data_IF_223267383950
#
_entry.id   IF_223267383950
#
_cell.length_a   1.000
_cell.length_b   1.000
_cell.length_c   1.000
_cell.angle_alpha   90.00
_cell.angle_beta   90.00
_cell.angle_gamma   90.00
#
_symmetry.space_group_name_H-M   'P 1'
#
loop_
_entity.id
_entity.type
_entity.pdbx_description
1 polymer ?
#
# COMPACT_ATOMS: atom_id res chain seq x y z
N UNK A 1 -22.01 2.13 10.19
CA UNK A 1 -21.76 3.70 10.83
C UNK A 1 -21.87 4.66 10.05
N UNK A 2 -21.31 4.65 8.58
CA UNK A 2 -21.24 5.38 7.48
C UNK A 2 -22.64 5.67 7.30
N UNK A 3 -23.13 4.94 6.82
CA UNK A 3 -25.30 5.03 6.94
C UNK A 3 -26.14 5.97 7.33
N UNK A 4 -25.33 6.16 8.41
CA UNK A 4 -25.68 6.96 10.24
C UNK A 4 -25.37 8.13 9.64
N UNK A 5 -23.78 8.25 9.68
CA UNK A 5 -23.28 9.80 8.95
C UNK A 5 -23.85 10.59 8.04
N UNK A 6 -24.13 9.60 6.92
CA UNK A 6 -24.64 9.93 5.55
C UNK A 6 -26.00 10.94 5.89
N UNK A 7 -26.90 10.26 6.31
CA UNK A 7 -28.57 10.20 6.93
C UNK A 7 -28.45 11.22 7.16
N UNK A 8 -27.23 11.84 8.56
CA UNK A 8 -26.98 12.95 9.36
C UNK A 8 -26.66 13.83 8.82
N UNK A 9 -26.07 14.23 8.37
CA UNK A 9 -25.64 15.05 6.79
C UNK A 9 -26.99 15.50 6.09
N UNK A 10 -27.74 14.57 5.27
CA UNK A 10 -28.90 15.08 4.59
C UNK A 10 -29.42 15.60 5.63
N UNK A 11 -30.26 15.10 6.70
CA UNK A 11 -30.84 16.12 7.22
C UNK A 11 -30.64 16.95 8.20
N UNK A 12 -29.42 17.28 8.59
CA UNK A 12 -28.95 18.28 8.78
C UNK A 12 -28.74 19.28 8.08
N UNK A 13 -28.58 18.94 6.79
CA UNK A 13 -28.33 20.21 5.60
C UNK A 13 -29.84 20.44 5.33
N UNK A 14 -30.92 19.86 4.98
CA UNK A 14 -32.57 20.06 5.17
C UNK A 14 -32.96 20.93 6.15
N UNK A 15 -32.69 20.14 7.62
CA UNK A 15 -32.62 21.44 8.79
C UNK A 15 -32.31 22.67 8.43
N UNK A 16 -31.38 22.53 8.13
CA UNK A 16 -30.00 24.45 8.26
C UNK A 16 -31.20 24.99 6.84
N UNK A 17 -31.80 24.08 5.79
CA UNK A 17 -32.38 25.12 4.65
C UNK A 17 -33.66 25.20 5.03
N UNK A 18 -34.54 24.43 5.59
CA UNK A 18 -35.54 24.94 6.04
C UNK A 18 -35.81 25.90 7.21
N UNK A 19 -35.07 25.86 8.06
CA UNK A 19 -34.86 27.09 9.38
C UNK A 19 -34.03 28.01 9.07
N UNK A 20 -33.29 28.43 8.26
CA UNK A 20 -32.33 29.53 8.43
C UNK A 20 -31.98 30.22 9.42
N UNK A 21 -33.33 30.89 9.64
CA UNK A 21 -33.51 32.05 10.62
C UNK A 21 -33.36 31.79 11.83
N UNK A 22 -33.98 30.55 12.34
CA UNK A 22 -33.93 29.78 13.59
C UNK A 22 -32.63 29.85 13.91
N UNK A 23 -31.77 29.29 12.61
CA UNK A 23 -30.28 28.71 13.33
C UNK A 23 -29.25 29.82 13.23
N UNK A 24 -30.22 30.99 12.52
CA UNK A 24 -29.40 32.31 12.46
C UNK A 24 -29.39 33.32 13.79
N UNK A 25 -30.72 33.41 14.94
CA UNK A 25 -31.05 33.92 15.29
C UNK A 25 -30.33 33.16 16.95
N UNK A 26 -30.30 32.02 16.52
CA UNK A 26 -29.73 31.13 18.14
C UNK A 26 -28.68 30.97 17.41
N UNK A 27 -27.14 30.71 16.62
CA UNK A 27 -26.20 30.79 16.35
C UNK A 27 -24.84 31.87 16.07
N UNK A 28 -25.47 33.59 15.83
CA UNK A 28 -25.09 34.55 15.42
C UNK A 28 -25.70 35.43 16.20
N UNK A 29 -24.47 35.71 17.24
CA UNK A 29 -25.21 37.28 18.34
C UNK A 29 -24.43 38.13 17.44
N UNK A 30 -23.54 38.28 16.46
CA UNK A 30 -23.20 39.24 15.47
C UNK A 30 -23.40 39.38 14.05
N UNK A 31 -24.72 40.51 13.82
CA UNK A 31 -25.02 40.85 12.53
C UNK A 31 -24.54 40.72 11.11
N UNK A 32 -22.97 39.70 10.79
CA UNK A 32 -22.51 39.45 9.98
C UNK A 32 -22.77 38.56 9.02
N UNK A 33 -23.43 37.40 9.64
CA UNK A 33 -23.32 36.61 8.13
C UNK A 33 -24.62 36.25 7.32
N UNK A 34 -24.75 36.53 6.25
CA UNK A 34 -25.86 36.16 5.25
C UNK A 34 -26.91 35.40 5.58
N UNK A 35 -27.60 35.09 5.17
CA UNK A 35 -28.84 34.37 5.01
C UNK A 35 -28.37 33.13 3.99
N UNK A 36 -27.93 33.83 3.14
CA UNK A 36 -27.69 33.16 1.98
C UNK A 36 -26.33 32.00 2.16
N UNK A 37 -25.72 32.46 3.58
CA UNK A 37 -24.18 31.61 3.98
C UNK A 37 -24.84 30.39 3.91
N UNK A 38 -26.06 30.20 5.28
CA UNK A 38 -26.78 29.16 5.39
C UNK A 38 -27.59 28.20 4.18
N UNK A 39 -28.11 28.83 3.23
CA UNK A 39 -28.15 28.67 2.03
C UNK A 39 -27.22 27.62 1.27
N UNK A 40 -25.67 28.42 1.09
CA UNK A 40 -24.79 28.11 1.06
C UNK A 40 -24.32 26.60 1.55
N UNK A 41 -24.25 26.39 2.81
CA UNK A 41 -23.72 25.29 3.75
C UNK A 41 -24.60 24.33 4.19
N UNK A 42 -26.13 24.78 3.91
CA UNK A 42 -27.41 23.56 3.77
C UNK A 42 -26.61 22.88 2.41
N UNK A 43 -26.66 23.21 1.13
CA UNK A 43 -26.66 22.52 0.08
C UNK A 43 -25.11 21.72 -0.19
N UNK A 44 -24.21 22.65 0.55
CA UNK A 44 -22.63 21.59 0.91
C UNK A 44 -22.94 20.62 1.48
N UNK A 45 -23.34 20.60 2.58
CA UNK A 45 -23.97 19.33 3.78
C UNK A 45 -24.96 18.16 3.09
N UNK A 46 -25.83 18.58 2.71
CA UNK A 46 -26.75 18.02 1.38
C UNK A 46 -26.43 17.08 0.25
N UNK A 47 -25.16 17.49 -0.39
CA UNK A 47 -24.05 17.36 -1.53
C UNK A 47 -23.50 16.24 -0.55
N UNK A 48 -22.77 16.23 0.25
CA UNK A 48 -21.52 15.80 1.31
C UNK A 48 -22.17 14.27 1.51
N UNK A 49 -23.58 14.47 2.52
CA UNK A 49 -24.21 13.77 3.06
C UNK A 49 -24.49 12.65 2.19
N UNK A 50 -25.24 12.89 0.61
CA UNK A 50 -25.70 11.71 -0.64
C UNK A 50 -24.61 11.35 -1.19
N UNK A 51 -23.02 12.17 -1.26
CA UNK A 51 -22.27 11.42 -1.66
C UNK A 51 -21.56 10.23 -0.74
N UNK A 52 -21.63 10.74 0.50
CA UNK A 52 -21.38 9.51 1.69
C UNK A 52 -22.59 8.20 2.12
N UNK A 53 -23.50 8.56 1.22
CA UNK A 53 -24.50 7.29 1.53
C UNK A 53 -24.34 6.73 0.26
N UNK A 54 -23.86 7.13 -1.12
CA UNK A 54 -23.13 6.20 -2.18
C UNK A 54 -21.94 5.79 -1.52
N UNK A 55 -21.46 6.00 -0.83
CA UNK A 55 -20.06 5.51 -0.03
C UNK A 55 -20.25 5.08 0.72
N UNK A 56 -21.71 4.61 1.45
CA UNK A 56 -21.82 3.51 2.50
C UNK A 56 -22.15 2.54 1.88
N UNK A 57 -23.00 2.13 0.65
CA UNK A 57 -23.34 0.95 -0.02
C UNK A 57 -21.88 -0.03 -0.21
N UNK A 58 -20.93 1.02 -0.85
CA UNK A 58 -19.36 0.06 -1.46
C UNK A 58 -18.65 0.71 -1.03
N UNK A 59 -17.96 0.86 0.29
CA UNK A 59 -17.00 2.12 0.80
C UNK A 59 -15.58 1.54 0.21
N UNK A 60 -15.26 0.45 -0.69
CA UNK A 60 -13.97 0.22 -1.24
C UNK A 60 -14.18 0.62 -1.97
N UNK A 61 -14.77 0.88 -3.38
CA UNK A 61 -15.05 1.55 -4.86
C UNK A 61 -15.18 2.76 -4.15
N UNK A 62 -16.03 2.96 -3.25
CA UNK A 62 -16.21 4.88 -3.42
C UNK A 62 -15.49 5.14 -2.16
N UNK A 63 -14.46 5.22 -1.77
CA UNK A 63 -12.88 5.56 -0.88
C UNK A 63 -12.26 6.73 -0.89
N UNK A 64 -12.75 7.25 -2.18
CA UNK A 64 -12.25 8.96 -2.60
C UNK A 64 -13.34 9.57 -2.14
N UNK A 65 -14.76 9.01 -2.30
CA UNK A 65 -15.60 10.32 -1.62
C UNK A 65 -15.25 10.51 -0.03
N UNK A 66 -15.15 9.29 0.67
CA UNK A 66 -15.07 9.33 2.25
C UNK A 66 -14.09 9.93 2.86
N UNK A 67 -12.80 9.85 1.61
CA UNK A 67 -11.47 10.85 1.85
C UNK A 67 -11.68 12.39 1.77
N UNK A 68 -12.19 12.81 0.51
CA UNK A 68 -13.32 13.96 0.16
C UNK A 68 -14.02 14.84 1.44
N UNK A 69 -15.15 13.70 2.03
CA UNK A 69 -15.74 13.97 3.19
C UNK A 69 -14.91 14.24 4.41
N UNK A 70 -13.58 13.20 4.83
CA UNK A 70 -12.55 13.80 5.83
C UNK A 70 -11.98 14.62 5.98
N UNK A 71 -11.65 15.26 4.37
CA UNK A 71 -10.84 16.61 4.29
C UNK A 71 -11.68 17.63 4.34
N UNK A 72 -13.35 17.74 4.19
CA UNK A 72 -13.82 18.61 4.32
C UNK A 72 -14.08 18.88 5.72
N UNK A 73 -14.13 17.93 7.10
CA UNK A 73 -14.22 17.87 7.87
C UNK A 73 -12.96 18.58 8.61
N UNK A 74 -11.90 17.92 8.37
CA UNK A 74 -10.60 18.63 8.98
C UNK A 74 -10.04 20.02 8.50
N UNK A 75 -10.92 20.42 7.03
CA UNK A 75 -10.94 21.86 6.75
C UNK A 75 -11.76 22.75 7.82
N UNK A 76 -13.04 22.09 8.06
CA UNK A 76 -13.89 23.06 8.85
C UNK A 76 -13.16 23.53 9.80
N UNK A 77 -13.18 22.33 10.80
CA UNK A 77 -12.34 22.52 12.15
C UNK A 77 -10.98 22.94 12.30
N UNK A 78 -10.12 23.20 10.98
CA UNK A 78 -8.47 23.71 11.15
C UNK A 78 -9.29 25.25 11.01
N UNK A 79 -10.04 25.72 9.65
CA UNK A 79 -11.10 26.92 9.59
C UNK A 79 -11.15 27.74 10.99
N UNK A 80 -11.95 26.72 11.88
CA UNK A 80 -12.64 27.46 13.12
C UNK A 80 -11.42 27.65 14.06
N UNK A 81 -10.95 26.65 14.44
CA UNK A 81 -9.73 26.96 15.15
C UNK A 81 -9.16 28.24 14.91
N UNK A 82 -8.70 28.51 13.74
CA UNK A 82 -8.22 29.65 12.87
C UNK A 82 -8.83 30.64 13.50
N UNK A 83 -10.20 30.80 13.20
CA UNK A 83 -11.01 31.91 13.08
C UNK A 83 -11.08 32.30 15.03
N UNK A 84 -11.13 31.18 15.73
CA UNK A 84 -11.28 31.44 16.95
C UNK A 84 -9.57 32.23 17.60
N UNK A 85 -8.94 31.54 17.62
CA UNK A 85 -7.54 32.57 17.75
C UNK A 85 -7.55 33.60 16.89
N UNK A 86 -8.06 34.03 15.94
CA UNK A 86 -8.12 35.63 15.30
C UNK A 86 -9.60 36.25 16.17
N UNK A 87 -10.54 35.89 17.01
CA UNK A 87 -11.49 36.53 17.32
C UNK A 87 -12.15 36.52 16.89
N UNK A 88 -12.21 35.92 15.61
CA UNK A 88 -13.78 35.94 14.37
C UNK A 88 -14.45 34.73 14.68
N UNK A 89 -14.61 33.80 15.54
CA UNK A 89 -16.10 32.84 16.41
C UNK A 89 -15.33 32.76 17.94
N UNK A 90 -16.53 32.75 18.66
CA UNK A 90 -16.68 32.64 19.73
C UNK A 90 -16.50 31.27 20.22
N UNK A 91 -15.76 30.64 21.55
CA UNK A 91 -15.69 29.67 22.16
C UNK A 91 -17.48 28.52 22.62
N UNK A 92 -18.38 29.31 22.29
CA UNK A 92 -19.77 28.97 22.30
C UNK A 92 -20.23 28.34 21.19
N UNK A 93 -19.41 28.10 20.07
CA UNK A 93 -19.57 27.08 18.81
C UNK A 93 -19.19 26.13 19.09
N UNK A 94 -18.08 25.83 20.11
CA UNK A 94 -17.36 24.41 19.99
C UNK A 94 -18.18 23.36 19.76
N UNK A 95 -19.71 23.31 21.04
CA UNK A 95 -20.83 22.16 20.51
C UNK A 95 -21.21 21.89 19.13
N UNK A 96 -21.20 23.25 18.55
CA UNK A 96 -21.75 23.10 17.16
C UNK A 96 -20.59 22.28 15.81
N UNK A 97 -19.57 22.66 16.19
CA UNK A 97 -18.27 22.26 15.83
C UNK A 97 -18.27 20.80 15.96
N UNK A 98 -18.17 20.17 17.50
CA UNK A 98 -18.16 18.67 17.79
C UNK A 98 -19.38 18.11 16.79
N UNK A 99 -20.35 18.81 17.40
CA UNK A 99 -21.68 17.51 17.01
C UNK A 99 -22.02 17.14 15.94
N UNK A 100 -21.55 18.48 14.76
CA UNK A 100 -21.69 18.33 12.88
C UNK A 100 -20.40 17.97 12.50
N UNK A 101 -19.19 17.92 13.15
CA UNK A 101 -17.97 17.64 12.20
C UNK A 101 -17.16 16.61 13.01
N UNK A 102 -16.70 17.04 14.73
CA UNK A 102 -15.93 16.13 15.22
C UNK A 102 -16.07 14.65 15.18
N UNK A 103 -17.32 14.29 15.48
CA UNK A 103 -17.87 12.87 16.38
C UNK A 103 -17.40 12.41 14.64
N UNK A 104 -17.86 13.08 13.66
CA UNK A 104 -18.16 12.19 12.36
C UNK A 104 -17.02 11.95 11.45
N UNK A 105 -16.04 12.16 12.23
CA UNK A 105 -14.43 12.36 11.52
C UNK A 105 -14.23 10.28 12.55
N UNK A 106 -14.58 10.30 13.36
CA UNK A 106 -14.70 8.43 13.68
C UNK A 106 -15.53 7.59 12.86
N UNK A 107 -16.32 7.70 12.03
CA UNK A 107 -16.77 6.55 10.88
C UNK A 107 -16.46 6.71 9.12
N UNK A 108 -15.89 7.65 9.12
CA UNK A 108 -15.01 7.98 8.04
C UNK A 108 -13.56 7.90 8.33
N UNK A 109 -13.11 7.93 9.70
CA UNK A 109 -11.76 7.16 10.00
C UNK A 109 -11.64 5.73 9.77
N UNK A 110 -12.96 5.37 10.46
CA UNK A 110 -12.60 3.59 10.67
C UNK A 110 -13.14 3.47 9.35
N UNK A 111 -14.19 4.09 8.60
CA UNK A 111 -14.31 3.66 6.69
C UNK A 111 -12.36 3.54 6.06
N UNK A 112 -12.01 4.60 6.00
CA UNK A 112 -10.91 4.67 5.62
C UNK A 112 -9.91 4.01 6.20
N UNK A 113 -9.76 3.45 6.97
CA UNK A 113 -8.56 2.50 7.87
C UNK A 113 -9.24 0.96 7.09
N UNK A 114 -10.40 0.41 7.38
CA UNK A 114 -11.21 -0.79 6.74
C UNK A 114 -10.27 -0.78 5.22
N UNK A 115 -11.04 0.17 4.38
CA UNK A 115 -10.45 0.40 3.32
C UNK A 115 -8.84 -0.23 3.00
N UNK A 116 -8.27 0.78 3.43
CA UNK A 116 -6.18 0.36 3.32
C UNK A 116 -6.01 -1.27 3.91
N UNK A 117 -6.80 -1.74 5.12
CA UNK A 117 -6.29 -2.90 5.56
C UNK A 117 -7.46 -4.47 4.98
N UNK A 118 -7.83 -3.59 3.95
CA UNK A 118 -8.88 -4.69 3.07
C UNK A 118 -7.33 -5.94 1.97
N UNK A 119 -6.96 -4.98 1.31
CA UNK A 119 -5.73 -5.89 0.44
C UNK A 119 -5.06 -6.92 1.76
N UNK A 120 -4.55 -6.11 2.71
CA UNK A 120 -3.68 -6.84 3.66
C UNK A 120 -4.23 -8.41 4.08
N UNK A 121 -5.83 -8.12 4.64
CA UNK A 121 -6.87 -8.93 4.73
C UNK A 121 -6.55 -10.15 3.85
N UNK A 122 -7.07 -9.51 2.78
CA UNK A 122 -6.98 -10.49 1.49
C UNK A 122 -5.58 -11.26 1.18
N UNK A 123 -4.67 -10.60 1.43
CA UNK A 123 -3.06 -11.31 1.46
C UNK A 123 -2.90 -12.74 2.19
N UNK A 124 -3.21 -12.21 3.71
CA UNK A 124 -3.58 -13.34 4.98
C UNK A 124 -4.02 -14.27 4.62
N UNK A 125 -5.40 -13.74 3.75
CA UNK A 125 -5.85 -15.23 3.82
C UNK A 125 -5.36 -15.89 2.22
N UNK A 126 -4.77 -15.45 1.41
CA UNK A 126 -4.21 -15.78 0.28
C UNK A 126 -2.73 -16.35 0.61
N UNK A 127 -1.91 -16.02 1.51
CA UNK A 127 -0.95 -17.26 2.13
C UNK A 127 -1.17 -18.39 3.09
N UNK A 128 -2.32 -18.04 3.21
CA UNK A 128 -3.04 -19.53 4.05
C UNK A 128 -3.88 -20.41 3.16
N UNK A 129 -4.04 -20.11 1.84
CA UNK A 129 -4.58 -20.51 1.14
C UNK A 129 -3.69 -21.41 0.11
N UNK A 130 -2.15 -20.42 0.06
CA UNK A 130 -1.20 -20.92 -0.99
C UNK A 130 0.20 -21.22 0.06
N UNK A 131 -0.61 -22.71 0.87
CA UNK A 131 0.23 -22.83 2.15
C UNK A 131 1.42 -23.89 1.34
N UNK A 132 2.54 -23.88 2.47
CA UNK A 132 3.48 -25.17 1.92
C UNK A 132 2.66 -26.84 1.71
N UNK A 133 1.80 -27.25 2.24
CA UNK A 133 1.09 -28.49 2.05
C UNK A 133 0.12 -28.45 0.97
N UNK A 134 -0.11 -27.39 0.57
CA UNK A 134 -1.53 -27.46 -0.22
C UNK A 134 -0.73 -27.06 -2.30
N UNK A 135 0.10 -25.99 -1.99
CA UNK A 135 1.03 -26.03 -2.94
C UNK A 135 2.45 -26.11 -3.11
N UNK A 136 2.56 -27.44 -3.77
CA UNK A 136 4.27 -28.21 -3.54
C UNK A 136 5.17 -27.13 -4.76
N UNK A 137 6.31 -27.67 -4.52
CA UNK A 137 7.41 -26.77 -5.64
C UNK A 137 7.21 -27.06 -6.99
N UNK A 138 6.44 -28.24 -7.62
CA UNK A 138 6.20 -28.50 -8.73
C UNK A 138 5.01 -27.85 -9.71
N UNK A 139 4.28 -26.87 -8.53
CA UNK A 139 3.70 -26.61 -9.27
C UNK A 139 4.18 -25.17 -9.79
N UNK A 140 5.43 -24.75 -9.70
CA UNK A 140 5.67 -23.35 -9.96
C UNK A 140 6.95 -23.81 -11.21
N UNK A 141 6.44 -23.82 -12.33
CA UNK A 141 7.33 -23.65 -13.76
C UNK A 141 8.08 -22.68 -14.07
N UNK A 142 9.64 -22.95 -14.11
CA UNK A 142 10.42 -21.57 -14.80
C UNK A 142 9.87 -21.14 -15.86
N UNK A 143 10.80 -20.36 -16.64
CA UNK A 143 10.84 -19.86 -18.25
C UNK A 143 11.57 -21.00 -18.96
N UNK A 144 12.22 -21.71 -18.69
CA UNK A 144 13.08 -22.77 -19.17
C UNK A 144 11.53 -24.08 -19.10
N UNK A 145 10.94 -24.01 -18.68
CA UNK A 145 10.15 -25.20 -18.61
C UNK A 145 10.44 -27.06 -17.47
N UNK A 146 11.39 -26.10 -16.28
CA UNK A 146 11.67 -26.89 -14.91
C UNK A 146 10.76 -26.58 -13.87
N UNK A 147 10.12 -27.25 -13.58
CA UNK A 147 9.77 -26.72 -11.68
C UNK A 147 10.95 -26.24 -10.21
N UNK A 148 10.57 -25.78 -9.67
CA UNK A 148 11.26 -25.43 -8.67
C UNK A 148 12.09 -26.84 -7.92
N UNK A 149 10.89 -27.87 -7.86
CA UNK A 149 11.12 -29.17 -7.07
C UNK A 149 12.61 -29.71 -7.58
N UNK A 150 12.48 -30.08 -9.07
CA UNK A 150 13.59 -30.31 -9.85
C UNK A 150 14.76 -29.84 -9.50
N UNK A 151 14.91 -28.35 -9.90
CA UNK A 151 15.92 -27.25 -9.55
C UNK A 151 16.47 -27.80 -8.09
N UNK A 152 15.75 -27.54 -7.36
CA UNK A 152 16.28 -27.81 -5.78
C UNK A 152 16.65 -29.53 -5.44
N UNK A 153 16.27 -30.32 -6.15
CA UNK A 153 16.95 -31.70 -6.20
C UNK A 153 18.69 -31.93 -6.98
N UNK A 154 18.50 -31.20 -8.16
CA UNK A 154 19.77 -30.92 -8.92
C UNK A 154 20.71 -30.17 -7.94
N UNK A 155 20.36 -28.97 -7.88
CA UNK A 155 21.64 -28.03 -6.81
C UNK A 155 20.78 -27.12 -6.02
N UNK A 156 21.08 -26.36 -4.90
CA UNK A 156 19.99 -25.68 -4.31
C UNK A 156 20.68 -24.42 -5.08
N UNK A 157 19.18 -23.74 -4.79
CA UNK A 157 18.66 -22.84 -5.50
C UNK A 157 18.18 -21.92 -5.08
N UNK A 158 18.66 -20.21 -4.94
CA UNK A 158 18.52 -19.17 -4.42
C UNK A 158 17.56 -18.44 -5.18
N UNK A 159 16.24 -18.81 -4.47
CA UNK A 159 14.79 -17.87 -4.81
C UNK A 159 15.42 -15.95 -4.57
N UNK A 160 15.35 -15.61 -5.63
CA UNK A 160 15.10 -14.08 -5.29
C UNK A 160 14.02 -13.16 -5.72
N UNK A 161 12.97 -13.30 -4.90
CA UNK A 161 11.53 -12.11 -5.11
C UNK A 161 12.08 -10.87 -5.26
N UNK A 162 12.03 -10.13 -6.23
CA UNK A 162 11.88 -9.06 -6.80
C UNK A 162 10.60 -8.47 -6.38
N UNK A 163 10.42 -6.69 -5.81
CA UNK A 163 9.19 -6.24 -5.53
C UNK A 163 8.85 -5.94 -7.01
N UNK A 164 8.88 -4.77 -7.19
CA UNK A 164 8.22 -4.38 -8.71
C UNK A 164 9.39 -3.84 -9.59
N UNK A 165 9.14 -3.94 -11.16
CA UNK A 165 10.11 -3.21 -11.67
C UNK A 165 9.75 -1.58 -11.90
N UNK A 166 10.65 -0.98 -11.78
CA UNK A 166 10.56 0.56 -11.53
C UNK A 166 11.55 0.66 -9.90
N UNK A 167 11.32 0.14 -9.21
CA UNK A 167 11.65 0.40 -7.55
C UNK A 167 12.92 0.59 -7.52
N UNK A 168 13.62 1.87 -7.08
CA UNK A 168 15.52 1.75 -6.96
C UNK A 168 15.30 0.65 -6.09
N UNK A 169 15.15 0.11 -5.37
CA UNK A 169 15.54 -1.12 -4.56
C UNK A 169 15.68 -2.20 -5.42
N UNK A 170 14.61 -2.60 -5.56
CA UNK A 170 14.38 -3.59 -6.73
C UNK A 170 16.05 -3.00 -7.77
N UNK A 171 16.21 -1.94 -8.22
CA UNK A 171 17.16 -1.91 -8.88
C UNK A 171 18.65 -2.47 -8.70
N UNK A 172 18.55 -2.01 -7.49
CA UNK A 172 19.78 -2.16 -6.33
C UNK A 172 20.12 -3.81 -6.33
N UNK A 173 18.71 -4.62 -5.84
CA UNK A 173 18.90 -5.83 -5.87
C UNK A 173 19.48 -6.71 -6.72
N UNK A 174 18.72 -6.26 -8.06
CA UNK A 174 19.94 -6.74 -9.46
C UNK A 174 20.88 -6.48 -9.40
N UNK A 175 21.12 -5.35 -9.95
CA UNK A 175 22.84 -4.73 -9.80
C UNK A 175 23.91 -5.54 -8.40
N UNK A 176 23.11 -5.95 -7.28
CA UNK A 176 23.80 -6.26 -6.33
C UNK A 176 23.94 -8.48 -6.99
N UNK A 177 22.74 -8.77 -7.86
CA UNK A 177 22.66 -10.01 -7.90
C UNK A 177 23.50 -10.15 -8.77
N UNK A 178 23.79 -9.57 -9.88
CA UNK A 178 25.01 -9.44 -10.98
C UNK A 178 26.35 -9.21 -10.29
N UNK A 179 26.52 -8.38 -9.47
CA UNK A 179 27.69 -8.54 -8.63
C UNK A 179 27.98 -10.05 -8.05
N UNK A 180 27.38 -10.35 -7.32
CA UNK A 180 27.72 -11.68 -6.89
C UNK A 180 27.10 -12.81 -7.70
N UNK A 181 26.92 -12.94 -8.79
CA UNK A 181 26.30 -14.35 -9.68
C UNK A 181 27.19 -15.11 -9.78
N UNK A 182 28.76 -14.73 -10.05
CA UNK A 182 30.02 -15.90 -10.53
C UNK A 182 30.36 -16.59 -8.86
N UNK A 183 30.30 -15.84 -7.94
CA UNK A 183 30.83 -16.69 -6.50
C UNK A 183 29.64 -17.35 -6.16
N UNK A 184 28.50 -17.57 -6.10
CA UNK A 184 27.26 -18.40 -5.72
C UNK A 184 26.98 -19.73 -7.36
N UNK A 185 27.49 -19.22 -8.47
CA UNK A 185 27.24 -19.89 -9.59
C UNK A 185 28.79 -20.64 -8.89
N UNK A 186 29.92 -20.51 -8.67
CA UNK A 186 30.95 -21.12 -8.27
C UNK A 186 30.98 -21.89 -6.94
N UNK A 187 29.85 -22.24 -6.37
CA UNK A 187 29.72 -22.80 -5.14
C UNK A 187 28.00 -23.71 -5.48
N UNK A 188 27.76 -23.64 -7.16
CA UNK A 188 26.91 -24.71 -7.52
C UNK A 188 25.29 -24.21 -6.65
N UNK A 189 25.57 -22.86 -6.60
CA UNK A 189 23.89 -22.26 -6.08
C UNK A 189 23.46 -21.53 -7.43
N UNK A 190 22.03 -22.59 -7.92
CA UNK A 190 21.64 -21.66 -9.03
C UNK A 190 20.58 -20.09 -8.68
N UNK A 191 20.42 -19.26 -9.39
CA UNK A 191 19.50 -18.36 -9.06
C UNK A 191 18.49 -18.62 -10.19
N UNK A 192 17.41 -18.15 -9.28
CA UNK A 192 15.94 -18.02 -10.02
C UNK A 192 15.40 -16.84 -9.74
N UNK A 193 15.33 -15.76 -10.57
CA UNK A 193 14.29 -14.41 -10.37
C UNK A 193 12.82 -14.51 -10.57
N UNK A 194 12.64 -14.28 -9.42
CA UNK A 194 10.98 -14.42 -8.91
C UNK A 194 10.40 -13.21 -9.59
N UNK A 195 9.12 -12.50 -10.07
CA UNK A 195 8.74 -11.37 -10.40
C UNK A 195 7.45 -11.43 -10.76
N UNK A 196 6.60 -10.49 -10.33
CA UNK A 196 5.14 -10.89 -10.68
C UNK A 196 4.34 -9.54 -12.32
N UNK A 197 5.59 -9.77 -13.11
CA UNK A 197 5.26 -9.75 -14.81
C UNK A 197 5.02 -10.62 -15.63
N UNK A 198 4.81 -9.87 -16.62
CA UNK A 198 4.90 -11.09 -18.19
C UNK A 198 6.54 -11.15 -18.25
N UNK A 199 6.85 -12.69 -19.07
CA UNK A 199 7.91 -12.67 -19.67
C UNK A 199 8.57 -11.75 -20.69
N UNK A 200 7.96 -11.43 -21.22
CA UNK A 200 8.31 -10.01 -22.40
C UNK A 200 8.57 -9.45 -21.73
N UNK A 201 7.75 -8.25 -21.16
CA UNK A 201 8.19 -7.06 -20.37
C UNK A 201 9.49 -7.35 -18.95
N UNK A 202 9.75 -9.09 -18.77
CA UNK A 202 10.96 -8.97 -17.81
C UNK A 202 12.20 -9.54 -18.77
N UNK A 203 12.27 -9.89 -19.58
CA UNK A 203 13.23 -9.99 -20.47
C UNK A 203 13.79 -8.93 -21.12
N UNK A 204 12.94 -7.33 -21.37
CA UNK A 204 13.36 -6.53 -21.67
C UNK A 204 13.81 -5.88 -20.37
N UNK A 205 13.65 -6.19 -19.19
CA UNK A 205 13.60 -5.35 -17.62
C UNK A 205 15.06 -5.37 -17.60
N UNK A 206 15.33 -7.12 -17.37
CA UNK A 206 16.28 -8.04 -17.01
C UNK A 206 17.68 -7.90 -18.04
N UNK A 207 17.49 -7.80 -19.14
CA UNK A 207 18.51 -7.61 -20.05
C UNK A 207 19.50 -6.42 -19.73
N UNK A 208 18.99 -5.03 -19.37
CA UNK A 208 19.37 -3.99 -18.75
C UNK A 208 20.56 -4.13 -17.78
N UNK A 209 20.32 -5.66 -17.12
CA UNK A 209 21.09 -5.53 -15.76
C UNK A 209 22.24 -7.07 -16.41
N UNK A 210 21.88 -7.03 -17.57
CA UNK A 210 22.85 -9.07 -18.09
C UNK A 210 22.17 -10.06 -17.38
N UNK A 211 21.08 -9.58 -16.78
CA UNK A 211 20.41 -11.44 -16.18
C UNK A 211 19.50 -11.76 -16.64
N UNK A 212 19.21 -11.82 -18.13
CA UNK A 212 18.17 -12.17 -18.87
C UNK A 212 18.07 -13.73 -19.30
N UNK A 213 19.44 -14.62 -18.94
CA UNK A 213 20.18 -15.36 -19.37
C UNK A 213 19.81 -16.49 -17.76
N UNK A 214 19.49 -15.48 -16.55
CA UNK A 214 19.22 -16.81 -15.36
C UNK A 214 18.39 -17.48 -15.39
N UNK A 215 17.86 -18.29 -14.76
CA UNK A 215 16.34 -18.72 -14.76
C UNK A 215 15.51 -17.89 -14.23
N UNK A 216 14.01 -18.24 -14.77
CA UNK A 216 13.29 -16.89 -13.74
C UNK A 216 11.73 -17.55 -13.59
N UNK A 217 10.97 -17.06 -12.96
CA UNK A 217 9.75 -17.48 -12.82
C UNK A 217 8.75 -16.18 -12.69
N UNK A 218 7.93 -16.67 -13.82
CA UNK A 218 6.57 -15.25 -13.56
C UNK A 218 5.68 -15.51 -12.96
N UNK A 219 5.66 -14.75 -11.79
CA UNK A 219 3.95 -15.09 -11.17
C UNK A 219 3.29 -14.27 -11.01
N UNK A 220 2.62 -13.62 -11.74
CA UNK A 220 2.03 -11.91 -12.20
C UNK A 220 0.69 -12.21 -10.86
N UNK A 221 0.07 -13.66 -10.46
CA UNK A 221 -0.78 -13.45 -9.59
C UNK A 221 -0.31 -13.34 -8.69
N UNK A 222 1.03 -13.57 -8.17
CA UNK A 222 2.00 -13.41 -6.91
C UNK A 222 1.71 -14.85 -5.85
N UNK A 223 1.42 -15.48 -6.68
CA UNK A 223 1.13 -17.31 -5.82
C UNK A 223 2.34 -17.43 -5.07
N UNK A 224 3.14 -17.37 -5.42
CA UNK A 224 4.78 -18.28 -5.22
C UNK A 224 5.19 -17.20 -4.20
N UNK A 225 4.82 -16.08 -4.28
CA UNK A 225 5.04 -15.06 -3.14
C UNK A 225 4.23 -15.46 -1.95
N UNK A 226 3.32 -16.11 -2.23
CA UNK A 226 1.97 -16.27 -0.84
C UNK A 226 2.60 -17.64 -0.39
N UNK A 227 3.00 -17.87 -1.11
CA UNK A 227 3.80 -19.57 -0.82
C UNK A 227 4.60 -19.68 0.08
N UNK A 228 5.86 -18.21 0.14
CA UNK A 228 6.99 -18.14 0.69
C UNK A 228 6.48 -17.06 1.73
N UNK A 229 5.41 -17.05 2.07
CA UNK A 229 4.68 -15.89 3.02
C UNK A 229 5.31 -14.24 2.77
N UNK A 230 5.82 -14.23 1.82
CA UNK A 230 5.99 -12.64 1.76
C UNK A 230 4.72 -11.74 1.49
N UNK A 231 4.60 -11.52 2.16
CA UNK A 231 3.01 -9.86 2.73
C UNK A 231 3.60 -8.69 1.88
N UNK A 232 2.38 -8.00 1.42
CA UNK A 232 2.09 -7.00 1.44
C UNK A 232 2.68 -5.83 2.85
N UNK A 233 3.44 -4.97 2.14
CA UNK A 233 4.58 -4.16 3.28
C UNK A 233 3.69 -2.99 3.20
N UNK A 234 3.40 -2.36 4.38
CA UNK A 234 2.49 -1.19 4.72
C UNK A 234 3.20 -0.15 4.44
N UNK A 235 2.93 0.99 4.53
CA UNK A 235 3.14 2.46 4.20
C UNK A 235 4.51 3.07 5.00
N UNK A 236 4.22 2.50 6.52
CA UNK A 236 6.10 2.79 6.92
C UNK A 236 7.17 1.75 6.13
N UNK A 237 6.72 0.80 6.22
CA UNK A 237 7.69 -0.08 5.44
C UNK A 237 8.39 0.21 4.19
N UNK A 238 7.47 1.19 3.23
CA UNK A 238 7.44 1.15 2.23
C UNK A 238 7.87 2.95 1.99
N UNK A 239 7.61 3.57 2.65
CA UNK A 239 7.45 5.23 2.86
C UNK A 239 8.07 5.91 4.44
N UNK A 240 8.81 4.80 5.04
CA UNK A 240 9.43 5.18 6.04
C UNK A 240 10.14 6.08 6.11
N UNK A 241 10.86 6.66 7.56
CA UNK A 241 12.19 7.98 7.28
C UNK A 241 13.54 6.81 6.70
N UNK A 242 13.29 5.76 7.23
CA UNK A 242 14.83 4.54 7.10
C UNK A 242 14.75 4.38 5.37
N UNK A 243 13.36 4.36 4.73
CA UNK A 243 13.04 3.82 3.19
C UNK A 243 14.02 5.69 2.47
N UNK A 244 13.07 6.34 2.84
CA UNK A 244 12.98 7.87 2.41
C UNK A 244 14.45 7.87 1.83
N UNK A 245 15.13 7.75 3.64
CA UNK A 245 16.88 7.86 3.76
C UNK A 245 17.96 7.17 2.58
N UNK A 246 16.85 6.34 2.48
CA UNK A 246 18.06 5.09 1.86
C UNK A 246 17.55 5.28 -0.03
N UNK A 247 16.27 5.84 -0.12
CA UNK A 247 16.23 6.37 -1.48
C UNK A 247 16.89 7.29 -1.75
N UNK A 248 17.32 8.62 -1.49
CA UNK A 248 17.97 9.38 -1.47
C UNK A 248 19.16 9.45 -1.71
N UNK A 249 19.98 8.38 -0.61
CA UNK A 249 21.13 8.17 -0.81
C UNK A 249 21.27 7.24 -2.13
N UNK A 250 20.76 6.28 -2.28
CA UNK A 250 20.69 5.88 -3.87
C UNK A 250 21.00 5.99 -4.96
N UNK A 251 19.79 7.68 -5.12
CA UNK A 251 19.94 8.72 -5.84
C UNK A 251 20.67 9.66 -6.20
N UNK A 252 21.49 10.02 -5.00
CA UNK A 252 23.19 10.47 -4.98
C UNK A 252 24.25 9.81 -5.51
N UNK A 253 24.58 8.78 -4.92
CA UNK A 253 25.71 7.44 -4.88
C UNK A 253 25.63 6.94 -6.04
N UNK A 254 24.59 6.39 -6.24
CA UNK A 254 24.48 5.60 -7.31
C UNK A 254 23.97 5.18 -8.52
N UNK A 255 23.03 6.64 -8.66
CA UNK A 255 22.06 7.25 -9.74
C UNK A 255 21.34 6.41 -9.93
N UNK A 256 20.56 5.73 -8.94
CA UNK A 256 19.33 4.93 -9.34
C UNK A 256 18.18 5.71 -9.32
N UNK A 257 17.45 5.66 -9.51
CA UNK A 257 16.05 6.37 -9.77
C UNK A 257 14.53 5.98 -10.26
N UNK A 258 13.56 6.45 -9.76
CA UNK A 258 12.21 5.79 -10.25
C UNK A 258 12.32 5.76 -11.60
N UNK A 259 11.97 4.28 -11.91
CA UNK A 259 11.66 4.61 -13.98
C UNK A 259 9.92 3.03 -13.86
N UNK A 260 9.64 3.43 -14.94
CA UNK A 260 8.01 2.58 -15.04
C UNK A 260 7.93 1.67 -14.60
N UNK A 261 6.96 1.79 -13.43
CA UNK A 261 6.81 0.94 -12.51
C UNK A 261 5.36 -0.07 -13.62
N UNK A 262 5.65 -1.56 -13.21
CA UNK A 262 5.34 -2.42 -13.36
C UNK A 262 5.15 -3.76 -12.14
N UNK A 263 4.02 -4.76 -11.94
CA UNK A 263 3.73 -4.76 -11.01
C UNK A 263 3.45 -4.53 -9.68
N UNK A 264 3.04 -5.36 -8.67
CA UNK A 264 2.28 -4.81 -7.18
C UNK A 264 3.57 -3.62 -6.88
N UNK A 265 3.19 -2.64 -6.36
CA UNK A 265 3.58 -1.36 -5.57
C UNK A 265 3.87 -2.10 -4.46
N UNK A 266 2.65 -3.03 -3.79
CA UNK A 266 2.75 -3.08 -2.12
C UNK A 266 3.55 -4.01 -1.69
N UNK A 267 3.66 -5.61 -2.57
CA UNK A 267 4.55 -6.69 -2.43
C UNK A 267 5.61 -6.30 -2.23
N UNK A 268 6.35 -6.85 -0.90
CA UNK A 268 7.58 -7.18 -0.14
C UNK A 268 8.73 -8.39 -0.79
N UNK A 269 9.59 -7.84 -1.34
CA UNK A 269 11.02 -8.91 -1.64
C UNK A 269 11.48 -10.25 -0.57
N UNK A 270 11.60 -11.06 -1.26
CA UNK A 270 12.67 -11.75 -0.43
C UNK A 270 13.49 -12.66 -1.21
N UNK A 271 14.39 -13.63 -0.05
CA UNK A 271 15.46 -14.15 -0.46
C UNK A 271 14.91 -15.56 -0.29
N UNK A 272 15.46 -16.59 -0.88
CA UNK A 272 15.43 -18.00 -0.01
C UNK A 272 16.10 -18.98 -0.47
N UNK A 273 17.00 -19.83 -0.14
CA UNK A 273 18.02 -20.24 -0.47
C UNK A 273 16.77 -22.02 0.05
N UNK A 274 16.74 -22.64 -1.14
CA UNK A 274 15.55 -24.00 -1.20
C UNK A 274 16.85 -25.02 -1.47
N UNK A 275 16.90 -26.49 -0.91
CA UNK A 275 17.47 -27.41 -1.87
C UNK A 275 16.95 -28.95 -0.77
N UNK A 276 16.18 -29.59 -1.95
CA UNK A 276 16.04 -30.60 -2.03
C UNK A 276 14.42 -30.79 -1.67
N UNK A 277 13.38 -29.85 -2.24
CA UNK A 277 12.45 -29.60 -2.02
C UNK A 277 12.16 -28.19 -0.33
N UNK A 278 13.28 -28.29 0.28
CA UNK A 278 12.86 -27.31 1.61
C UNK A 278 13.67 -26.16 1.32
N UNK A 279 13.35 -24.90 2.14
CA UNK A 279 13.75 -23.85 2.15
C UNK A 279 15.04 -24.21 3.26
N UNK A 280 15.82 -23.74 3.01
CA UNK A 280 17.58 -23.97 3.94
C UNK A 280 17.77 -22.52 4.77
N UNK A 281 17.83 -21.59 4.00
CA UNK A 281 17.70 -20.61 4.22
C UNK A 281 16.96 -19.37 4.43
N UNK A 282 16.90 -18.13 4.77
CA UNK A 282 15.86 -17.31 4.26
C UNK A 282 16.02 -15.54 4.75
N UNK A 283 16.04 -14.73 3.79
CA UNK A 283 15.79 -13.63 4.11
C UNK A 283 14.62 -12.57 4.29
N UNK A 284 13.68 -12.38 5.06
CA UNK A 284 12.80 -11.26 4.36
C UNK A 284 12.55 -9.94 4.68
N UNK A 285 13.09 -9.09 4.12
CA UNK A 285 13.03 -7.28 4.34
C UNK A 285 11.62 -7.06 5.76
N UNK A 286 12.56 -6.17 6.12
CA UNK A 286 11.25 -5.76 7.43
C UNK A 286 10.89 -4.08 6.61
N UNK A 287 11.91 -3.63 6.07
CA UNK A 287 11.64 -2.40 5.20
C UNK A 287 12.07 -2.87 3.43
N UNK A 288 11.06 -2.17 2.64
CA UNK A 288 11.66 -1.82 1.38
C UNK A 288 13.03 -1.68 0.77
N UNK A 289 13.88 -0.89 2.05
CA UNK A 289 14.99 -0.55 1.48
C UNK A 289 16.13 -1.45 2.06
N UNK A 290 15.78 -2.63 3.11
CA UNK A 290 16.78 -3.67 3.23
C UNK A 290 17.26 -4.43 2.28
N UNK A 291 19.06 -4.60 2.52
CA UNK A 291 19.42 -5.78 1.50
C UNK A 291 20.25 -7.02 2.16
N UNK A 292 19.77 -8.11 1.40
CA UNK A 292 20.51 -9.01 2.02
C UNK A 292 22.20 -9.08 2.13
N UNK A 293 22.63 -9.86 3.38
CA UNK A 293 24.36 -10.74 2.81
C UNK A 293 24.47 -11.39 2.13
N UNK A 294 24.58 -11.84 0.92
CA UNK A 294 25.00 -12.47 -0.13
C UNK A 294 25.98 -13.76 0.49
N UNK A 295 26.79 -13.34 1.11
CA UNK A 295 27.60 -14.58 1.88
C UNK A 295 26.96 -15.41 2.39
N UNK A 296 26.14 -15.45 3.19
CA UNK A 296 25.09 -16.20 4.34
C UNK A 296 24.29 -17.21 3.53
N UNK A 297 24.25 -16.53 1.50
CA UNK A 297 23.69 -18.01 0.74
C UNK A 297 24.40 -18.77 -0.30
N UNK A 298 26.09 -18.38 0.11
CA UNK A 298 27.21 -18.83 -0.16
C UNK A 298 28.04 -19.98 0.44
N UNK A 299 27.50 -20.07 1.71
CA UNK A 299 28.23 -20.85 2.58
C UNK A 299 27.41 -21.93 3.08
N UNK A 300 26.69 -22.56 2.26
CA UNK A 300 25.88 -23.99 2.13
C UNK A 300 26.58 -24.25 1.95
N UNK A 301 27.17 -25.46 2.76
CA UNK A 301 27.87 -27.09 2.87
C UNK A 301 26.57 -27.81 3.22
N UNK A 302 26.43 -28.97 2.49
CA UNK A 302 25.66 -30.54 2.28
C UNK A 302 25.58 -31.13 3.84
#
# INVERSE_FOLDING_TARGET
MLFIAAAYFVLWGLVVLIFPHSLHSILIETASVSLIFWDLIAVFTITLGIGLLIAAFDPFRNWLIMFVNLLFHLAIIGGFLVGLSKGYFSSTFLPFLFFNHMIWMIPLIAGMITVYNRSFRADKVLINTFNEEDYPLELFETVSGKNLQELSEEEPVLLVFLRHFGCPFCQETLISVQENREKLEEKGTKIVLVYMVNEKIAYDYLTRYGLQDLEQLGDPESIAYKRFALNRGNLIQLLGPKVIFRWIWLGLKKRIFFTKVEGDIYQMPGFFLIRKGKVVRSFVHKTSADQPDYSRFMEYQE
#
